data_IF_583823295032
#
_entry.id   IF_583823295032
#
_cell.length_a   1.000
_cell.length_b   1.000
_cell.length_c   1.000
_cell.angle_alpha   90.00
_cell.angle_beta   90.00
_cell.angle_gamma   90.00
#
_symmetry.space_group_name_H-M   'P 1'
#
loop_
_entity.id
_entity.type
_entity.pdbx_description
1 polymer ?
#
# COMPACT_ATOMS: atom_id res chain seq x y z
N UNK A 1 -10.62 -9.83 4.29
CA UNK A 1 -10.21 -8.13 4.53
C UNK A 1 -11.13 -7.78 5.45
N UNK A 2 -12.13 -8.32 6.25
CA UNK A 2 -12.45 -7.83 7.61
C UNK A 2 -11.61 -7.40 9.03
N UNK A 3 -11.05 -9.03 9.05
CA UNK A 3 -9.69 -8.67 10.00
C UNK A 3 -8.80 -7.59 9.52
N UNK A 4 -7.55 -7.14 8.19
CA UNK A 4 -7.19 -6.19 7.55
C UNK A 4 -7.71 -5.11 8.15
N UNK A 5 -9.24 -4.62 8.13
CA UNK A 5 -9.85 -3.59 8.51
C UNK A 5 -9.61 -3.15 10.04
N UNK A 6 -9.95 -4.44 10.79
CA UNK A 6 -9.46 -4.46 12.41
C UNK A 6 -9.12 -3.99 12.53
N UNK A 7 -7.54 -4.67 12.56
CA UNK A 7 -5.87 -4.13 12.48
C UNK A 7 -5.83 -2.99 12.38
N UNK A 8 -6.02 -2.10 10.92
CA UNK A 8 -5.98 -0.83 11.12
C UNK A 8 -6.31 -0.25 11.62
N UNK A 9 -7.44 -0.11 12.12
CA UNK A 9 -8.68 0.51 12.98
C UNK A 9 -8.10 0.29 14.26
N UNK A 10 -7.28 -1.12 15.13
CA UNK A 10 -6.93 -1.16 16.01
C UNK A 10 -5.19 -0.40 16.21
N UNK A 11 -4.50 -0.45 15.11
CA UNK A 11 -3.21 -0.04 14.83
C UNK A 11 -3.11 1.70 15.30
N UNK A 12 -4.39 2.70 14.46
CA UNK A 12 -4.67 4.07 14.57
C UNK A 12 -5.58 4.19 15.82
N UNK A 13 -5.56 3.56 16.83
CA UNK A 13 -6.61 3.65 17.95
C UNK A 13 -5.20 4.03 19.05
N UNK A 14 -4.27 3.02 18.61
CA UNK A 14 -3.00 2.86 19.53
C UNK A 14 -1.70 3.75 19.29
N UNK A 15 -2.18 4.36 17.92
CA UNK A 15 -1.60 5.53 17.48
C UNK A 15 -1.90 7.14 18.03
N UNK A 16 -3.32 6.88 18.60
CA UNK A 16 -4.16 8.06 19.18
C UNK A 16 -4.48 8.84 17.77
N UNK A 17 -4.44 8.11 16.44
CA UNK A 17 -5.18 8.96 15.12
C UNK A 17 -7.03 8.91 15.22
N UNK A 18 -7.54 7.58 15.59
CA UNK A 18 -8.28 7.26 15.28
C UNK A 18 -9.67 8.30 16.14
N UNK A 19 -9.19 8.71 16.85
CA UNK A 19 -9.98 10.06 17.66
C UNK A 19 -9.95 11.05 17.13
N UNK A 20 -9.52 11.50 15.76
CA UNK A 20 -9.57 12.47 14.77
C UNK A 20 -10.40 12.45 13.69
N UNK A 21 -11.19 13.39 13.22
CA UNK A 21 -11.82 13.60 12.15
C UNK A 21 -10.90 12.32 11.06
N UNK A 22 -9.93 13.38 10.84
CA UNK A 22 -8.86 12.71 9.49
C UNK A 22 -8.82 11.35 9.93
N UNK A 23 -8.21 10.98 10.69
CA UNK A 23 -8.33 9.32 11.27
C UNK A 23 -9.51 8.46 10.78
N UNK A 24 -10.74 9.08 11.09
CA UNK A 24 -11.89 8.36 10.34
C UNK A 24 -11.79 8.49 9.08
N UNK A 25 -11.88 9.42 8.59
CA UNK A 25 -11.86 9.49 6.97
C UNK A 25 -10.83 8.85 6.23
N UNK A 26 -9.65 9.20 6.66
CA UNK A 26 -8.91 7.69 6.13
C UNK A 26 -8.70 5.83 6.36
N UNK A 27 -9.86 5.53 7.80
CA UNK A 27 -10.01 4.39 7.75
C UNK A 27 -10.90 4.18 7.02
N UNK A 28 -12.09 4.89 6.47
CA UNK A 28 -13.26 4.46 6.18
C UNK A 28 -13.13 4.17 4.70
N UNK A 29 -12.14 5.79 4.12
CA UNK A 29 -11.67 5.93 2.65
C UNK A 29 -10.90 4.91 2.65
N UNK A 30 -10.35 4.11 2.97
CA UNK A 30 -9.42 2.79 2.68
C UNK A 30 -10.59 1.46 2.90
N UNK A 31 -11.46 1.72 3.97
CA UNK A 31 -12.10 0.63 3.53
C UNK A 31 -13.11 0.35 2.75
N UNK A 32 -13.57 1.85 1.67
CA UNK A 32 -14.53 1.96 0.44
C UNK A 32 -13.60 2.08 -0.96
N UNK A 33 -12.36 1.98 -0.38
CA UNK A 33 -11.52 2.04 -1.79
C UNK A 33 -11.86 1.08 -2.63
N UNK A 34 -12.26 1.14 -4.00
CA UNK A 34 -12.87 -0.30 -5.25
C UNK A 34 -11.95 -1.06 -5.03
N UNK A 35 -10.38 -0.73 -5.25
CA UNK A 35 -9.16 -1.64 -5.02
C UNK A 35 -9.66 -2.64 -4.11
N UNK A 36 -9.89 -1.96 -2.32
CA UNK A 36 -10.20 -2.44 -1.02
C UNK A 36 -10.80 -3.82 -1.27
N UNK A 37 -12.42 -2.76 -1.98
CA UNK A 37 -13.62 -3.82 -2.21
C UNK A 37 -13.34 -4.95 -2.91
N UNK A 38 -12.68 -4.60 -3.95
CA UNK A 38 -11.76 -6.05 -5.18
C UNK A 38 -11.51 -6.83 -4.06
N UNK A 39 -10.39 -6.18 -3.45
CA UNK A 39 -9.73 -7.43 -2.57
C UNK A 39 -10.54 -8.28 -1.49
N UNK A 40 -11.52 -7.59 -1.24
CA UNK A 40 -12.52 -8.57 -0.63
C UNK A 40 -13.21 -9.92 -1.31
N UNK A 41 -13.34 -10.36 -2.44
CA UNK A 41 -14.23 -10.77 -3.17
C UNK A 41 -12.79 -11.68 -4.14
N UNK A 42 -11.83 -10.91 -4.56
CA UNK A 42 -11.05 -11.73 -4.91
C UNK A 42 -10.33 -13.30 -4.15
N UNK A 43 -10.38 -14.24 -5.47
CA UNK A 43 -9.68 -15.25 -5.17
C UNK A 43 -8.52 -15.66 -5.16
N UNK A 44 -7.48 -14.88 -5.32
CA UNK A 44 -6.14 -14.79 -5.15
C UNK A 44 -5.41 -14.65 -3.73
N UNK A 45 -4.06 -14.79 -3.93
CA UNK A 45 -3.13 -14.51 -2.87
C UNK A 45 -3.19 -12.98 -2.08
N UNK A 46 -3.41 -12.19 -2.96
CA UNK A 46 -3.43 -10.30 -2.49
C UNK A 46 -3.78 -10.06 -1.03
N UNK A 47 -4.92 -10.38 -0.70
CA UNK A 47 -5.84 -10.38 0.27
C UNK A 47 -5.02 -10.95 1.73
N UNK A 48 -4.69 -12.11 0.88
CA UNK A 48 -3.80 -12.53 2.25
C UNK A 48 -2.49 -11.65 2.18
N UNK A 49 -1.62 -11.78 1.63
CA UNK A 49 -0.09 -10.92 1.81
C UNK A 49 -0.81 -9.18 2.26
N UNK A 50 -1.84 -8.51 1.83
CA UNK A 50 -2.26 -7.46 2.78
C UNK A 50 -2.70 -7.91 4.54
N UNK A 51 -3.30 -8.88 4.41
CA UNK A 51 -3.78 -8.91 5.71
C UNK A 51 -2.65 -9.16 7.15
N UNK A 52 -1.16 -9.94 6.16
CA UNK A 52 -0.02 -10.36 6.81
C UNK A 52 0.27 -8.80 7.12
N UNK A 53 0.55 -8.31 6.01
CA UNK A 53 1.06 -6.49 5.99
C UNK A 53 0.43 -5.76 7.44
N UNK A 54 -0.60 -5.44 7.37
CA UNK A 54 -1.67 -4.89 8.42
C UNK A 54 -1.55 -6.12 9.84
N UNK A 55 -1.47 -7.20 10.09
CA UNK A 55 -0.43 -7.87 11.10
C UNK A 55 0.59 -7.26 11.71
N UNK A 56 1.75 -6.83 10.83
CA UNK A 56 2.71 -6.51 10.69
C UNK A 56 2.90 -5.30 11.11
N UNK A 57 2.37 -4.52 10.56
CA UNK A 57 1.70 -3.02 11.44
C UNK A 57 1.35 -3.15 12.64
N UNK A 58 0.04 -3.73 12.86
CA UNK A 58 -0.57 -4.01 14.45
C UNK A 58 0.90 -4.50 15.14
N UNK A 59 1.40 -5.11 15.25
CA UNK A 59 2.21 -5.85 16.17
C UNK A 59 3.71 -4.41 16.03
N UNK A 60 3.66 -4.24 15.07
CA UNK A 60 4.66 -3.25 15.23
C UNK A 60 4.44 -1.93 16.02
N UNK A 61 3.09 -1.92 15.48
CA UNK A 61 2.70 -0.39 16.45
C UNK A 61 3.09 -0.81 18.18
N UNK A 62 2.17 -2.05 18.50
CA UNK A 62 2.26 -1.99 19.61
C UNK A 62 3.48 -2.54 20.16
N UNK A 63 4.74 -2.48 19.81
CA UNK A 63 6.11 -2.89 20.09
C UNK A 63 6.96 -1.53 20.02
N UNK A 64 6.47 -0.82 18.89
CA UNK A 64 7.73 0.26 18.83
C UNK A 64 7.14 1.85 19.10
N UNK A 65 5.73 2.06 19.03
CA UNK A 65 5.35 3.61 18.61
C UNK A 65 4.96 4.15 19.98
N UNK A 66 4.87 3.63 20.83
CA UNK A 66 5.24 4.44 21.97
C UNK A 66 6.17 4.03 23.32
N UNK A 67 6.41 2.45 22.67
CA UNK A 67 7.27 1.76 24.02
C UNK A 67 8.49 1.30 23.13
N UNK A 68 9.26 1.68 22.54
CA UNK A 68 10.18 1.32 21.85
C UNK A 68 11.66 1.18 22.57
N UNK A 69 12.40 0.59 22.97
CA UNK A 69 13.68 0.69 23.49
C UNK A 69 13.12 0.87 25.03
N UNK A 70 11.81 0.06 25.79
CA UNK A 70 11.87 -0.96 26.76
C UNK A 70 12.52 -1.75 27.01
N UNK A 71 12.29 -2.34 28.56
CA UNK A 71 13.29 -3.50 28.86
C UNK A 71 12.11 -4.61 28.20
N UNK A 72 12.71 -5.97 27.80
CA UNK A 72 12.10 -6.83 27.73
C UNK A 72 11.01 -7.69 28.69
N UNK A 73 9.85 -7.21 28.42
CA UNK A 73 8.85 -8.17 29.38
C UNK A 73 8.26 -9.58 28.56
N UNK A 74 7.69 -10.47 29.60
CA UNK A 74 7.15 -11.33 28.57
C UNK A 74 5.65 -10.76 27.47
N UNK A 75 4.96 -9.81 27.96
CA UNK A 75 3.97 -9.10 26.91
C UNK A 75 4.80 -8.24 25.97
N UNK A 76 6.16 -7.95 25.57
CA UNK A 76 6.68 -7.69 24.33
C UNK A 76 7.41 -9.01 24.20
N UNK A 77 7.66 -10.05 24.43
CA UNK A 77 8.34 -11.09 23.71
C UNK A 77 6.70 -11.94 23.49
N UNK A 78 6.05 -11.79 23.88
CA UNK A 78 4.46 -11.88 22.92
C UNK A 78 4.24 -11.51 21.64
N UNK A 79 4.53 -10.22 22.00
CA UNK A 79 4.30 -9.54 20.58
C UNK A 79 5.26 -9.64 19.46
N UNK A 80 6.51 -9.93 19.86
CA UNK A 80 7.87 -10.58 18.92
C UNK A 80 7.50 -11.60 18.40
N UNK A 81 7.16 -12.83 19.37
CA UNK A 81 6.22 -13.61 18.77
C UNK A 81 5.32 -13.56 17.82
N UNK A 82 4.45 -12.87 18.06
CA UNK A 82 3.31 -12.40 16.76
C UNK A 82 3.66 -11.75 15.48
N UNK A 83 4.33 -10.71 15.69
CA UNK A 83 5.35 -10.36 14.70
C UNK A 83 5.84 -11.50 13.80
N UNK A 84 7.06 -12.09 14.36
CA UNK A 84 7.79 -13.11 13.94
C UNK A 84 6.76 -14.17 13.19
N UNK A 85 5.43 -14.80 13.60
CA UNK A 85 4.50 -15.55 12.93
C UNK A 85 3.76 -14.75 11.91
N UNK A 86 3.67 -13.41 12.07
CA UNK A 86 3.17 -12.80 10.52
C UNK A 86 4.39 -12.34 9.52
N UNK A 87 5.56 -12.07 10.22
CA UNK A 87 5.94 -12.34 8.73
C UNK A 87 6.52 -13.76 7.94
N UNK A 88 6.65 -14.59 8.81
CA UNK A 88 6.37 -16.04 8.20
C UNK A 88 5.57 -16.42 7.82
N UNK A 89 4.40 -16.46 8.06
CA UNK A 89 2.80 -16.12 7.23
C UNK A 89 2.68 -15.28 6.09
N UNK A 90 3.26 -14.20 6.42
CA UNK A 90 3.60 -13.49 5.23
C UNK A 90 4.15 -13.92 3.90
N UNK A 91 5.63 -14.48 4.27
CA UNK A 91 6.24 -15.33 3.07
C UNK A 91 6.14 -16.76 2.76
N UNK A 92 5.23 -17.44 3.74
CA UNK A 92 4.52 -18.75 3.22
C UNK A 92 3.43 -17.87 2.08
N UNK A 93 2.68 -16.86 2.54
CA UNK A 93 1.68 -16.31 1.25
C UNK A 93 2.57 -16.30 0.30
N UNK A 94 3.19 -15.21 0.36
CA UNK A 94 3.56 -14.35 -1.10
C UNK A 94 4.88 -13.60 -0.99
N UNK A 95 6.01 -13.69 -1.73
CA UNK A 95 7.09 -13.45 -1.66
C UNK A 95 7.11 -11.28 -1.53
N UNK A 96 6.26 -11.26 -1.79
CA UNK A 96 5.72 -9.57 -0.94
C UNK A 96 5.61 -9.18 0.12
N UNK A 97 5.74 -10.46 0.79
CA UNK A 97 5.74 -10.50 1.91
C UNK A 97 6.87 -9.87 3.08
N UNK A 98 8.05 -9.86 2.46
CA UNK A 98 9.37 -9.72 2.49
C UNK A 98 9.05 -7.94 2.79
N UNK A 99 8.63 -7.60 2.05
CA UNK A 99 8.58 -6.00 2.21
C UNK A 99 8.03 -5.06 3.30
N UNK A 100 7.01 -6.47 4.06
CA UNK A 100 6.51 -5.78 5.35
C UNK A 100 7.43 -5.85 6.41
N UNK A 101 8.82 -6.65 6.26
CA UNK A 101 9.76 -6.36 7.18
C UNK A 101 10.56 -4.73 7.09
N UNK A 102 10.07 -4.33 6.22
CA UNK A 102 10.28 -2.09 6.84
C UNK A 102 9.74 -2.25 7.56
N UNK A 103 8.47 -1.92 7.90
CA UNK A 103 7.41 -1.71 8.87
C UNK A 103 7.93 -1.15 10.16
N UNK A 104 8.74 -2.31 10.74
CA UNK A 104 9.09 -1.65 12.40
C UNK A 104 10.02 -0.80 12.64
N UNK A 105 11.23 -1.14 11.24
CA UNK A 105 11.96 0.03 10.57
C UNK A 105 11.33 1.38 11.02
N UNK A 106 10.26 1.48 9.88
CA UNK A 106 9.94 2.73 9.27
C UNK A 106 9.29 3.85 10.46
N UNK A 107 8.64 2.59 11.39
CA UNK A 107 8.06 3.23 12.86
C UNK A 107 9.00 3.88 13.64
N UNK A 108 9.58 2.50 13.85
CA UNK A 108 10.84 3.32 14.90
C UNK A 108 11.84 4.66 14.16
N UNK A 109 12.05 4.42 13.25
CA UNK A 109 13.33 5.67 12.55
C UNK A 109 11.95 6.98 12.75
N UNK A 110 10.59 6.87 12.33
CA UNK A 110 10.09 7.82 12.38
C UNK A 110 9.58 8.47 14.01
N UNK A 111 9.18 7.91 14.62
CA UNK A 111 8.99 8.18 16.32
C UNK A 111 10.00 7.74 17.45
N UNK A 112 10.99 6.92 16.82
CA UNK A 112 11.77 7.02 17.88
C UNK A 112 12.88 6.44 17.76
N UNK A 113 14.18 8.19 16.74
CA UNK A 113 14.86 7.36 16.26
C UNK A 113 16.35 7.37 16.94
N UNK A 114 16.32 7.85 18.37
CA UNK A 114 17.20 7.97 19.44
C UNK A 114 17.72 6.20 19.72
N UNK A 115 16.20 5.77 19.83
CA UNK A 115 16.47 3.87 20.33
C UNK A 115 16.58 3.03 18.94
N UNK A 116 17.02 3.30 17.70
CA UNK A 116 16.77 2.99 16.43
C UNK A 116 17.88 1.64 16.42
N UNK A 117 19.21 1.74 17.26
CA UNK A 117 20.08 1.08 16.78
C UNK A 117 19.52 0.06 17.95
N UNK A 118 19.14 0.09 19.30
CA UNK A 118 19.08 -0.84 20.39
C UNK A 118 17.40 -1.37 19.59
N UNK A 119 16.60 -1.11 19.10
CA UNK A 119 15.55 -1.59 18.61
C UNK A 119 15.77 -2.65 17.41
N UNK A 120 17.16 -2.19 16.37
CA UNK A 120 17.57 -2.76 14.93
C UNK A 120 17.86 -4.42 15.75
N UNK A 121 18.74 -4.35 16.55
CA UNK A 121 19.04 -5.71 17.24
C UNK A 121 17.70 -6.56 17.39
N UNK A 122 16.75 -6.45 18.17
CA UNK A 122 16.05 -7.04 18.46
C UNK A 122 15.44 -7.78 16.82
N UNK A 123 14.59 -7.11 15.90
CA UNK A 123 14.25 -6.82 14.94
C UNK A 123 15.01 -7.61 13.51
N UNK A 124 16.27 -7.51 13.68
CA UNK A 124 17.02 -8.33 13.46
C UNK A 124 17.17 -9.71 13.89
N UNK A 125 17.08 -10.08 14.98
CA UNK A 125 16.87 -11.38 15.52
C UNK A 125 15.49 -12.10 15.17
N UNK A 126 14.50 -11.42 15.44
CA UNK A 126 13.36 -11.70 14.55
C UNK A 126 13.18 -12.17 13.15
N UNK A 127 14.19 -11.56 12.55
CA UNK A 127 14.18 -11.60 10.77
C UNK A 127 15.02 -12.77 10.44
N UNK A 128 16.58 -13.32 11.76
CA UNK A 128 17.21 -14.39 11.25
C UNK A 128 16.25 -15.71 11.89
N UNK A 129 15.24 -15.33 12.41
CA UNK A 129 14.47 -16.67 13.04
C UNK A 129 13.89 -16.97 11.63
N UNK A 130 13.16 -16.46 11.16
CA UNK A 130 12.30 -16.27 10.07
C UNK A 130 12.76 -16.48 9.27
N UNK A 131 13.91 -15.84 8.43
CA UNK A 131 14.59 -16.43 7.59
C UNK A 131 15.07 -18.38 7.72
N UNK A 132 16.02 -18.28 9.19
CA UNK A 132 15.63 -19.76 9.50
C UNK A 132 14.29 -20.95 9.14
N UNK A 133 13.52 -20.36 9.71
CA UNK A 133 11.99 -20.95 9.50
C UNK A 133 11.44 -20.98 8.11
N UNK A 134 12.02 -20.04 7.37
CA UNK A 134 11.45 -20.02 5.84
C UNK A 134 12.44 -20.78 4.58
N UNK A 135 13.60 -20.84 5.14
CA UNK A 135 14.56 -20.81 3.93
C UNK A 135 14.68 -22.88 3.65
N UNK A 136 14.07 -23.60 4.34
CA UNK A 136 14.60 -25.02 3.95
C UNK A 136 13.19 -25.42 3.27
N UNK A 137 11.80 -24.17 2.73
CA UNK A 137 10.63 -24.42 2.15
C UNK A 137 11.29 -23.90 0.69
N UNK A 138 11.88 -22.63 1.36
CA UNK A 138 12.33 -21.99 -0.47
C UNK A 138 13.78 -22.88 -0.88
N UNK A 139 14.16 -23.32 -0.01
CA UNK A 139 15.76 -23.95 -0.93
C UNK A 139 15.28 -25.29 -1.47
N UNK A 140 14.16 -26.10 -1.04
CA UNK A 140 13.75 -27.39 -1.28
C UNK A 140 12.88 -27.35 -2.35
N UNK A 141 11.78 -26.51 -2.37
CA UNK A 141 10.49 -26.04 -3.71
C UNK A 141 10.89 -24.86 -4.58
N UNK A 142 11.75 -23.71 -3.87
CA UNK A 142 12.11 -23.02 -5.50
C UNK A 142 13.54 -23.34 -5.50
N UNK A 143 14.55 -23.65 -5.34
CA UNK A 143 16.20 -23.24 -5.41
C UNK A 143 16.96 -24.59 -6.13
N UNK A 144 16.33 -25.67 -5.60
CA UNK A 144 16.33 -26.64 -6.20
C UNK A 144 15.61 -27.16 -7.30
N UNK A 145 14.50 -26.77 -7.46
CA UNK A 145 13.80 -27.09 -9.14
C UNK A 145 13.87 -26.27 -9.54
N UNK A 146 13.90 -24.54 -9.51
CA UNK A 146 14.16 -23.49 -10.36
C UNK A 146 15.42 -22.66 -10.37
N UNK A 147 16.22 -22.81 -9.45
CA UNK A 147 17.45 -22.24 -9.66
C UNK A 147 17.61 -20.53 -8.76
N UNK A 148 16.49 -20.37 -8.55
CA UNK A 148 16.26 -18.85 -7.55
C UNK A 148 15.56 -19.20 -6.56
N UNK A 149 15.34 -18.33 -5.31
CA UNK A 149 14.46 -18.13 -4.63
C UNK A 149 13.53 -17.70 -4.36
N UNK A 150 13.47 -16.89 -4.87
CA UNK A 150 11.93 -16.28 -5.56
C UNK A 150 12.27 -16.12 -7.49
N UNK A 151 11.33 -17.58 -7.57
CA UNK A 151 11.45 -18.01 -9.21
C UNK A 151 9.48 -16.94 -9.62
N UNK A 152 9.58 -16.85 -11.23
CA UNK A 152 8.89 -16.29 -11.26
C UNK A 152 8.09 -16.60 -12.70
N UNK A 153 7.00 -16.83 -13.27
CA UNK A 153 7.05 -17.33 -14.13
C UNK A 153 6.87 -16.91 -15.67
N UNK A 154 7.44 -15.85 -15.36
CA UNK A 154 8.41 -14.99 -16.54
C UNK A 154 9.46 -15.30 -17.02
N UNK A 155 10.09 -16.12 -16.12
CA UNK A 155 11.46 -16.40 -16.44
C UNK A 155 11.90 -17.71 -17.05
N UNK A 156 10.70 -18.96 -16.66
CA UNK A 156 10.60 -19.92 -17.87
C UNK A 156 9.33 -20.03 -19.08
N UNK A 157 8.57 -19.38 -18.73
CA UNK A 157 7.28 -19.27 -19.54
C UNK A 157 7.25 -18.49 -20.79
N UNK A 158 8.18 -17.19 -20.32
CA UNK A 158 8.61 -16.28 -21.48
C UNK A 158 9.97 -15.75 -21.65
N UNK A 159 11.00 -16.75 -21.43
CA UNK A 159 12.08 -16.83 -21.44
C UNK A 159 13.11 -16.01 -22.47
N UNK A 160 12.83 -16.24 -24.01
CA UNK A 160 13.10 -15.68 -25.30
C UNK A 160 12.53 -14.12 -25.04
N UNK A 161 11.27 -13.93 -24.99
CA UNK A 161 10.84 -12.49 -24.77
C UNK A 161 11.40 -11.60 -23.83
N UNK A 162 11.52 -12.54 -22.40
CA UNK A 162 11.98 -11.74 -21.50
C UNK A 162 13.93 -11.28 -21.74
N UNK A 163 14.20 -12.04 -22.44
CA UNK A 163 15.58 -11.70 -23.07
C UNK A 163 15.71 -10.56 -23.71
N UNK A 164 14.41 -10.56 -24.98
CA UNK A 164 14.78 -9.73 -26.03
C UNK A 164 14.20 -8.39 -25.26
N UNK A 165 13.13 -7.89 -24.39
CA UNK A 165 13.06 -7.05 -23.52
C UNK A 165 14.26 -6.48 -22.35
N UNK A 166 14.66 -7.53 -22.06
CA UNK A 166 16.33 -6.79 -21.14
C UNK A 166 17.01 -6.15 -22.14
N UNK A 167 17.42 -7.14 -23.32
CA UNK A 167 18.08 -6.55 -24.27
C UNK A 167 17.75 -4.92 -24.76
N UNK A 168 16.89 -4.58 -25.05
CA UNK A 168 16.30 -3.42 -25.03
C UNK A 168 16.27 -2.08 -24.15
N UNK A 169 15.77 -2.64 -22.90
CA UNK A 169 16.08 -2.00 -21.92
C UNK A 169 17.57 -1.24 -21.51
N UNK A 170 18.21 -2.05 -21.29
CA UNK A 170 19.66 -2.28 -21.91
C UNK A 170 20.66 -1.24 -22.32
N UNK A 171 20.18 -1.22 -23.53
CA UNK A 171 20.34 0.05 -24.52
C UNK A 171 19.80 1.31 -24.10
N UNK A 172 18.55 1.62 -23.59
CA UNK A 172 18.63 2.59 -23.05
C UNK A 172 17.73 2.71 -21.40
N UNK A 173 18.68 2.78 -20.59
CA UNK A 173 18.07 2.55 -19.06
C UNK A 173 16.90 3.87 -18.76
N UNK A 174 17.67 4.86 -19.40
CA UNK A 174 16.99 6.13 -18.99
C UNK A 174 15.77 6.30 -19.68
N UNK A 175 15.79 5.90 -21.23
CA UNK A 175 14.70 5.71 -21.63
C UNK A 175 13.61 4.94 -21.18
N UNK A 176 14.12 3.62 -20.65
CA UNK A 176 12.94 2.35 -20.00
C UNK A 176 12.23 3.63 -18.44
N UNK A 177 12.92 3.76 -17.72
CA UNK A 177 12.15 4.48 -16.33
C UNK A 177 11.28 5.75 -16.94
N UNK A 178 11.93 6.52 -17.80
CA UNK A 178 11.01 7.88 -18.07
C UNK A 178 9.48 7.16 -19.12
N UNK A 179 9.73 6.47 -19.97
CA UNK A 179 8.78 5.47 -21.00
C UNK A 179 7.30 5.05 -19.39
N UNK A 180 7.90 4.17 -18.10
CA UNK A 180 7.88 3.01 -17.49
C UNK A 180 6.92 4.35 -16.97
N UNK A 181 7.68 5.69 -16.26
CA UNK A 181 6.84 6.46 -15.35
C UNK A 181 5.67 7.65 -16.16
N UNK A 182 6.03 7.27 -17.36
CA UNK A 182 5.25 8.16 -18.29
C UNK A 182 3.26 8.82 -18.29
N UNK A 183 3.06 9.76 -18.17
CA UNK A 183 1.70 9.77 -17.91
C UNK A 183 0.94 9.88 -19.46
N UNK A 184 0.59 8.79 -19.73
CA UNK A 184 -0.26 8.66 -21.48
C UNK A 184 -0.69 9.58 -21.74
N UNK A 185 -0.41 10.11 -23.15
CA UNK A 185 -0.83 10.99 -23.60
C UNK A 185 -2.56 10.74 -24.48
N UNK A 186 -2.80 9.46 -24.92
CA UNK A 186 -4.24 8.95 -24.91
C UNK A 186 -5.37 9.22 -24.44
N UNK A 187 -6.33 9.49 -24.82
CA UNK A 187 -7.56 10.24 -24.28
C UNK A 187 -8.09 8.90 -23.14
N UNK A 188 -8.29 9.51 -22.25
CA UNK A 188 -8.71 7.67 -21.37
C UNK A 188 -10.26 7.57 -21.71
N UNK A 189 -11.09 8.16 -22.70
CA UNK A 189 -12.19 7.48 -23.37
C UNK A 189 -11.95 6.20 -24.39
N UNK A 190 -10.72 6.75 -24.36
CA UNK A 190 -10.21 5.20 -25.20
C UNK A 190 -9.31 3.81 -24.63
N UNK A 191 -10.61 3.14 -24.01
CA UNK A 191 -10.42 2.08 -22.73
C UNK A 191 -10.42 0.58 -23.69
N UNK A 192 -10.01 0.78 -24.96
CA UNK A 192 -10.21 -0.48 -26.02
C UNK A 192 -9.12 -1.22 -25.41
N UNK A 193 -8.07 -0.47 -25.03
CA UNK A 193 -6.35 -1.11 -24.24
C UNK A 193 -6.29 -0.74 -23.24
N UNK A 194 -5.78 -0.60 -21.95
CA UNK A 194 -5.32 0.22 -21.03
C UNK A 194 -3.36 -0.05 -21.17
N UNK A 195 -2.86 1.29 -21.29
CA UNK A 195 -1.91 1.52 -21.27
C UNK A 195 -1.07 0.43 -20.16
N UNK A 196 -0.34 -0.44 -20.76
CA UNK A 196 0.21 -1.82 -20.20
C UNK A 196 1.45 -1.34 -19.02
N UNK A 197 2.11 -0.47 -20.05
CA UNK A 197 3.61 -0.26 -19.53
C UNK A 197 4.16 1.37 -19.07
N UNK A 198 2.73 1.78 -18.41
CA UNK A 198 3.16 3.01 -17.57
C UNK A 198 2.18 2.65 -16.39
N UNK A 199 3.58 3.22 -15.33
CA UNK A 199 3.13 2.52 -13.47
C UNK A 199 1.89 3.78 -13.31
N UNK A 200 2.27 4.39 -13.22
CA UNK A 200 1.51 5.66 -13.06
C UNK A 200 -0.11 5.58 -13.69
N UNK A 201 -0.44 5.37 -14.53
CA UNK A 201 -1.54 5.78 -15.39
C UNK A 201 -2.35 4.12 -14.89
N UNK A 202 -1.37 3.14 -14.96
CA UNK A 202 -1.59 1.65 -14.72
C UNK A 202 -2.26 1.46 -13.17
N UNK A 203 -1.41 1.81 -12.33
CA UNK A 203 -1.96 1.88 -10.55
C UNK A 203 -3.10 2.59 -10.28
N UNK A 204 -3.05 4.21 -11.20
CA UNK A 204 -4.25 4.74 -11.15
C UNK A 204 -5.53 4.17 -11.30
N UNK A 205 -5.62 3.77 -12.69
CA UNK A 205 -6.48 3.38 -12.97
C UNK A 205 -6.92 1.67 -12.40
N UNK A 206 -6.51 1.10 -11.81
CA UNK A 206 -6.56 -0.25 -11.74
C UNK A 206 -6.93 -0.11 -9.83
N UNK A 207 -6.75 1.04 -9.55
CA UNK A 207 -7.52 1.89 -8.00
C UNK A 207 -8.91 2.35 -8.25
N UNK A 208 -9.14 3.01 -9.45
CA UNK A 208 -10.73 3.39 -9.55
C UNK A 208 -11.69 2.87 -10.53
N UNK A 209 -10.67 2.24 -11.23
CA UNK A 209 -11.57 1.22 -13.07
C UNK A 209 -11.54 -0.32 -12.72
N UNK A 210 -12.58 -1.36 -12.76
CA UNK A 210 -12.22 -2.27 -13.35
C UNK A 210 -11.95 -2.52 -14.89
N UNK A 211 -10.75 -3.11 -15.04
CA UNK A 211 -10.45 -3.43 -16.11
C UNK A 211 -11.95 -4.56 -16.79
N UNK A 212 -11.86 -4.08 -18.14
CA UNK A 212 -13.19 -5.29 -19.02
C UNK A 212 -12.83 -6.56 -18.83
N UNK A 213 -11.64 -6.83 -19.06
CA UNK A 213 -11.13 -7.86 -18.90
C UNK A 213 -10.77 -9.08 -17.95
N UNK A 214 -11.19 -8.35 -16.88
CA UNK A 214 -11.31 -9.03 -15.73
C UNK A 214 -12.63 -9.88 -15.11
N UNK A 215 -13.63 -10.16 -16.32
CA UNK A 215 -14.93 -10.69 -16.36
C UNK A 215 -15.95 -9.81 -15.63
N UNK A 216 -16.97 -10.23 -15.13
CA UNK A 216 -18.49 -9.66 -14.68
C UNK A 216 -18.65 -8.49 -15.71
N UNK A 217 -20.46 -8.18 -15.51
CA UNK A 217 -20.70 -7.11 -16.11
C UNK A 217 -20.85 -5.88 -15.37
N UNK A 218 -20.25 -4.91 -15.60
CA UNK A 218 -20.20 -3.50 -14.87
C UNK A 218 -21.21 -2.82 -15.61
N UNK A 219 -22.27 -2.05 -14.45
CA UNK A 219 -23.69 -1.64 -15.16
C UNK A 219 -22.77 0.02 -15.60
N UNK A 220 -23.57 0.50 -16.66
CA UNK A 220 -23.19 2.10 -16.51
C UNK A 220 -23.37 2.94 -15.72
N UNK A 221 -23.95 2.79 -14.21
CA UNK A 221 -24.06 3.53 -13.42
C UNK A 221 -22.70 2.94 -12.75
N UNK A 222 -22.22 2.26 -12.59
CA UNK A 222 -20.59 1.60 -11.95
C UNK A 222 -19.57 2.51 -12.64
N UNK A 223 -19.76 2.29 -14.07
CA UNK A 223 -18.90 3.03 -14.56
C UNK A 223 -18.62 4.31 -14.83
N UNK A 224 -20.26 5.11 -14.74
CA UNK A 224 -20.13 6.24 -14.49
C UNK A 224 -19.58 6.94 -12.87
N UNK A 225 -19.79 6.31 -12.28
CA UNK A 225 -19.30 6.25 -11.06
C UNK A 225 -17.74 6.30 -10.65
N UNK A 226 -17.20 4.57 -11.17
CA UNK A 226 -15.87 4.88 -11.74
C UNK A 226 -14.82 5.78 -12.28
N UNK A 227 -15.71 6.28 -13.11
CA UNK A 227 -15.09 7.31 -13.63
C UNK A 227 -14.87 8.34 -13.28
N UNK A 228 -15.91 8.81 -12.49
CA UNK A 228 -15.94 10.51 -11.44
C UNK A 228 -15.00 10.47 -10.45
N UNK A 229 -14.85 9.23 -10.38
CA UNK A 229 -13.76 8.98 -8.73
C UNK A 229 -12.48 9.26 -9.66
N UNK A 230 -12.24 8.55 -10.48
CA UNK A 230 -10.87 8.31 -11.02
C UNK A 230 -10.44 9.83 -11.47
N UNK A 231 -11.38 10.82 -12.03
CA UNK A 231 -10.88 11.96 -11.79
C UNK A 231 -11.05 13.03 -10.78
N UNK A 232 -12.10 12.97 -9.88
CA UNK A 232 -12.05 13.67 -8.79
C UNK A 232 -11.18 13.72 -7.68
N UNK A 233 -10.92 12.51 -7.64
CA UNK A 233 -9.66 11.67 -6.33
C UNK A 233 -8.31 12.51 -7.11
N UNK A 234 -7.98 12.81 -8.18
CA UNK A 234 -6.95 13.27 -8.69
C UNK A 234 -6.35 14.79 -7.85
N UNK A 235 -7.30 14.97 -7.76
CA UNK A 235 -6.80 16.95 -6.89
C UNK A 235 -7.08 16.52 -5.59
N UNK A 236 -7.66 15.67 -4.64
CA UNK A 236 -7.49 15.99 -3.59
C UNK A 236 -6.07 15.13 -2.90
N UNK A 237 -5.85 14.03 -3.48
CA UNK A 237 -4.55 12.87 -3.80
C UNK A 237 -3.23 14.01 -3.85
N UNK A 238 -3.12 14.44 -5.12
CA UNK A 238 -2.08 15.43 -5.31
C UNK A 238 -2.08 16.39 -4.16
N UNK A 239 -3.49 17.60 -3.93
CA UNK A 239 -3.14 18.42 -3.07
C UNK A 239 -2.87 18.19 -1.29
N UNK A 240 -3.57 16.68 -1.11
CA UNK A 240 -2.89 15.84 0.07
C UNK A 240 -1.58 15.45 0.00
N UNK A 241 -1.04 15.32 -0.95
CA UNK A 241 0.31 14.66 -0.93
C UNK A 241 1.21 15.96 -0.93
N UNK A 242 1.08 17.32 -2.11
CA UNK A 242 1.65 18.62 -1.38
C UNK A 242 2.02 19.00 -0.60
N UNK A 243 0.92 19.10 0.51
CA UNK A 243 0.78 19.73 1.43
C UNK A 243 1.34 19.08 2.17
N UNK A 244 1.72 17.86 2.55
CA UNK A 244 1.96 16.71 3.04
C UNK A 244 3.70 17.25 3.28
N UNK A 245 3.99 17.52 2.26
CA UNK A 245 5.39 17.38 1.28
C UNK A 245 5.89 18.51 2.02
N UNK A 246 5.30 19.16 1.66
CA UNK A 246 5.28 20.94 1.89
C UNK A 246 5.74 21.18 3.73
N UNK A 247 4.58 20.32 3.97
CA UNK A 247 4.84 20.59 5.90
C UNK A 247 5.52 19.23 6.48
N UNK A 248 6.47 18.50 6.13
CA UNK A 248 7.05 17.07 6.42
C UNK A 248 8.19 17.38 7.29
N UNK A 249 8.54 18.78 7.39
CA UNK A 249 9.35 19.45 8.64
C UNK A 249 9.10 19.58 10.26
N UNK A 250 7.75 20.67 10.04
CA UNK A 250 7.45 21.43 10.67
C UNK A 250 6.24 20.78 11.99
N UNK A 251 6.08 19.43 11.59
CA UNK A 251 4.48 18.78 12.20
C UNK A 251 4.91 17.35 12.97
N UNK A 252 4.86 17.15 14.18
CA UNK A 252 5.33 16.13 15.04
C UNK A 252 3.88 15.25 15.65
N UNK A 253 2.47 15.58 15.24
CA UNK A 253 1.53 14.88 15.40
C UNK A 253 1.81 13.45 15.30
N UNK A 254 0.37 12.80 16.08
CA UNK A 254 0.46 11.35 15.70
C UNK A 254 0.05 11.15 14.13
N UNK A 255 -1.01 11.95 13.84
CA UNK A 255 -1.42 12.13 12.42
C UNK A 255 -0.37 12.23 11.25
N UNK A 256 0.53 13.06 11.36
CA UNK A 256 1.49 13.48 10.49
C UNK A 256 2.89 12.09 10.72
N UNK A 257 3.01 11.96 11.90
CA UNK A 257 3.84 10.96 12.13
C UNK A 257 3.66 9.69 11.28
N UNK A 258 2.18 9.44 11.45
CA UNK A 258 1.48 8.14 10.91
C UNK A 258 1.79 8.30 9.50
N UNK A 259 1.39 9.67 8.78
CA UNK A 259 1.31 9.90 7.21
C UNK A 259 3.31 9.60 6.76
N UNK A 260 4.05 10.49 7.73
CA UNK A 260 5.23 9.99 7.72
C UNK A 260 5.83 8.19 7.42
N UNK A 261 5.38 6.80 8.33
CA UNK A 261 5.30 5.76 8.14
C UNK A 261 5.08 5.28 6.90
N UNK A 262 3.36 5.71 6.25
CA UNK A 262 2.59 5.23 5.57
C UNK A 262 3.29 5.70 4.16
N UNK A 263 4.08 7.13 4.42
CA UNK A 263 4.73 7.83 2.74
C UNK A 263 5.95 6.25 2.55
N UNK A 264 7.34 6.54 3.44
CA UNK A 264 8.28 5.03 3.27
C UNK A 264 7.43 4.06 2.61
N UNK A 265 6.24 3.49 4.13
CA UNK A 265 6.08 2.43 2.77
C UNK A 265 5.05 2.11 1.56
N UNK A 266 5.01 3.40 1.10
CA UNK A 266 4.47 3.56 -0.14
C UNK A 266 5.35 3.41 -1.08
N UNK A 267 7.09 4.57 -0.76
CA UNK A 267 7.72 4.56 -1.27
C UNK A 267 9.07 3.00 -1.93
N UNK A 268 8.78 2.58 -0.57
CA UNK A 268 9.43 1.09 -0.69
C UNK A 268 8.49 0.19 -1.58
N UNK A 269 7.47 -0.32 -1.24
CA UNK A 269 6.33 -1.11 -2.18
C UNK A 269 6.44 -0.86 -3.52
N UNK A 270 6.10 0.79 -4.00
CA UNK A 270 6.87 1.11 -4.85
C UNK A 270 7.78 0.97 -6.05
N UNK A 271 8.95 1.25 -5.16
CA UNK A 271 10.08 0.82 -5.76
C UNK A 271 10.80 -0.33 -6.00
N UNK A 272 9.93 -1.39 -4.83
CA UNK A 272 10.10 -2.96 -5.07
C UNK A 272 9.17 -3.43 -6.50
N UNK A 273 8.17 -2.63 -6.93
CA UNK A 273 7.39 -2.75 -8.18
C UNK A 273 8.32 -2.35 -9.41
N UNK A 274 9.32 -1.21 -9.17
CA UNK A 274 9.91 -0.59 -10.77
C UNK A 274 10.80 -1.77 -10.21
N UNK A 275 11.50 -2.21 -9.10
CA UNK A 275 12.32 -3.22 -9.38
C UNK A 275 11.90 -4.22 -10.40
N UNK A 276 11.08 -4.92 -9.33
CA UNK A 276 10.19 -5.89 -10.42
C UNK A 276 9.65 -5.67 -11.84
N UNK A 277 9.59 -4.74 -12.18
CA UNK A 277 8.99 -4.32 -13.49
C UNK A 277 10.92 -4.28 -14.55
N UNK A 278 11.66 -3.41 -14.10
CA UNK A 278 12.84 -3.38 -14.51
C UNK A 278 13.11 -4.97 -14.51
N UNK A 279 13.35 -5.98 -13.96
CA UNK A 279 13.97 -7.76 -13.91
C UNK A 279 13.10 -7.80 -14.80
N UNK A 280 11.31 -7.84 -14.76
CA UNK A 280 11.11 -8.49 -15.67
C UNK A 280 9.95 -7.72 -16.64
N UNK A 281 9.91 -6.86 -17.57
CA UNK A 281 9.50 -5.70 -18.82
C UNK A 281 9.11 -6.66 -19.75
N UNK A 282 7.77 -7.59 -19.53
CA UNK A 282 7.66 -8.32 -20.64
C UNK A 282 5.54 -7.72 -20.28
N UNK A 283 5.49 -6.59 -21.09
CA UNK A 283 4.22 -5.68 -20.60
C UNK A 283 3.15 -6.52 -20.82
N UNK A 284 3.06 -6.96 -22.09
CA UNK A 284 1.75 -7.66 -22.41
C UNK A 284 1.19 -8.74 -21.53
N UNK A 285 2.12 -9.45 -20.25
CA UNK A 285 1.72 -10.04 -19.60
C UNK A 285 1.48 -9.55 -18.49
N UNK A 286 0.75 -7.91 -18.19
CA UNK A 286 0.41 -7.59 -17.20
C UNK A 286 1.44 -7.30 -15.65
N UNK A 287 2.26 -6.99 -16.20
CA UNK A 287 3.65 -7.10 -15.10
C UNK A 287 3.50 -6.13 -14.04
N UNK A 288 2.43 -4.94 -14.36
CA UNK A 288 2.04 -3.75 -13.57
C UNK A 288 0.11 -4.31 -12.85
N UNK A 289 0.47 -4.66 -11.78
CA UNK A 289 -1.22 -4.79 -11.10
C UNK A 289 -1.01 -3.77 -9.93
N UNK A 290 -2.46 -2.74 -9.20
CA UNK A 290 -1.84 -2.22 -8.49
C UNK A 290 -2.35 -3.27 -7.10
N UNK A 291 -3.33 -4.05 -7.49
CA UNK A 291 -3.25 -5.34 -6.19
C UNK A 291 -1.97 -5.96 -5.75
N UNK A 292 -0.74 -5.70 -5.87
CA UNK A 292 0.72 -6.09 -5.82
C UNK A 292 1.33 -5.18 -4.87
N UNK A 293 0.71 -3.96 -4.94
CA UNK A 293 1.01 -3.22 -4.07
C UNK A 293 0.23 -2.66 -3.32
N UNK A 294 -0.89 -3.36 -2.78
CA UNK A 294 -2.34 -2.35 -2.32
C UNK A 294 -1.50 -2.06 -1.00
N UNK A 295 -0.87 -1.88 0.08
CA UNK A 295 -0.31 -1.37 1.19
C UNK A 295 -0.02 0.36 0.83
N UNK A 296 1.14 0.14 -0.18
CA UNK A 296 1.00 1.52 -1.34
C UNK A 296 -0.10 2.50 -1.00
N UNK A 297 -1.21 1.59 -1.37
CA UNK A 297 -2.29 2.47 -1.85
C UNK A 297 -2.81 2.96 -0.44
N UNK A 298 -2.44 2.66 0.34
CA UNK A 298 -3.15 3.41 1.45
C UNK A 298 -2.45 4.78 1.60
N UNK A 299 -1.67 5.27 1.06
CA UNK A 299 -1.28 7.02 0.44
C UNK A 299 -2.24 7.81 0.01
N UNK A 300 -2.84 7.53 -1.02
CA UNK A 300 -4.27 7.94 -1.73
C UNK A 300 -4.96 8.31 -0.64
N UNK A 301 -6.08 7.79 0.24
CA UNK A 301 -7.06 8.17 1.15
C UNK A 301 -6.18 9.05 2.05
N UNK A 302 -5.10 8.74 2.58
CA UNK A 302 -4.54 9.32 3.78
C UNK A 302 -3.81 10.91 3.30
N UNK A 303 -3.74 10.53 1.78
CA UNK A 303 -3.39 12.02 1.39
C UNK A 303 -5.01 13.12 1.37
N UNK A 304 -6.21 12.22 1.22
CA UNK A 304 -7.45 13.24 1.03
C UNK A 304 -7.84 13.26 2.42
N UNK A 305 -7.40 12.61 3.81
CA UNK A 305 -7.58 12.60 5.01
C UNK A 305 -6.18 13.90 5.41
N UNK A 306 -5.37 14.04 4.79
CA UNK A 306 -4.49 15.33 5.12
C UNK A 306 -4.97 16.65 4.59
N UNK A 307 -5.82 16.26 3.38
CA UNK A 307 -6.82 17.86 3.11
C UNK A 307 -7.33 17.84 4.32
N UNK A 308 -8.04 17.23 4.61
CA UNK A 308 -9.21 17.50 6.21
C UNK A 308 -8.29 17.83 7.16
N UNK A 309 -7.70 17.10 7.93
CA UNK A 309 -6.64 17.92 8.71
C UNK A 309 -6.20 18.95 8.55
N UNK A 310 -5.02 19.24 7.50
CA UNK A 310 -4.96 20.70 6.99
C UNK A 310 -5.76 21.65 7.15
N UNK A 311 -6.89 21.79 6.47
CA UNK A 311 -8.45 22.65 7.03
C UNK A 311 -8.80 22.88 7.95
N UNK A 312 -8.84 21.95 8.72
CA UNK A 312 -9.25 21.79 10.24
C UNK A 312 -8.30 22.71 11.32
N UNK A 313 -7.17 22.66 10.83
CA UNK A 313 -5.83 23.34 11.81
C UNK A 313 -5.49 24.70 11.28
N UNK A 314 -6.23 25.29 10.28
CA UNK A 314 -5.97 26.65 9.75
C UNK A 314 -6.98 27.39 10.65
N UNK A 315 -6.45 29.05 11.43
CA UNK A 315 -7.18 29.63 12.05
C UNK A 315 -8.14 30.10 11.08
N UNK A 316 -8.01 30.54 9.36
CA UNK A 316 -9.29 30.75 8.38
C UNK A 316 -10.94 30.13 8.67
N UNK A 317 -9.87 29.14 8.86
CA UNK A 317 -11.52 28.08 8.74
C UNK A 317 -12.40 27.50 10.15
N UNK A 318 -11.70 28.15 11.15
CA UNK A 318 -11.89 27.97 12.91
C UNK A 318 -13.58 27.90 12.75
N UNK A 319 -14.47 29.25 11.88
CA UNK A 319 -15.48 29.12 12.21
C UNK A 319 -16.48 28.38 11.63
N UNK A 320 -16.05 27.87 10.63
CA UNK A 320 -16.67 27.04 9.57
C UNK A 320 -16.06 25.36 10.11
N UNK A 321 -15.45 25.04 11.13
CA UNK A 321 -14.98 24.07 11.77
C UNK A 321 -15.86 22.91 11.57
N UNK A 322 -17.61 22.90 12.09
CA UNK A 322 -18.71 22.32 12.52
C UNK A 322 -18.79 21.51 11.08
N UNK A 323 -19.49 23.07 10.23
CA UNK A 323 -19.44 22.84 8.79
C UNK A 323 -18.73 21.70 8.44
N UNK A 324 -17.38 21.96 8.69
CA UNK A 324 -16.65 20.87 7.31
C UNK A 324 -16.76 19.60 8.06
N UNK A 325 -16.21 19.90 9.54
CA UNK A 325 -16.82 18.21 9.98
C UNK A 325 -17.64 17.50 9.45
N UNK A 326 -19.42 18.16 9.59
CA UNK A 326 -19.97 17.38 9.06
C UNK A 326 -20.30 17.28 7.49
N UNK A 327 -19.61 18.05 6.54
CA UNK A 327 -19.40 17.78 5.72
C UNK A 327 -18.78 16.90 5.07
N UNK A 328 -17.70 16.57 5.60
CA UNK A 328 -16.65 15.34 5.63
C UNK A 328 -17.10 14.14 5.82
N UNK A 329 -18.06 14.46 7.01
CA UNK A 329 -18.21 12.85 7.31
C UNK A 329 -19.98 12.15 6.13
N UNK A 330 -20.40 13.33 5.90
CA UNK A 330 -21.72 12.97 4.58
C UNK A 330 -20.79 12.62 3.45
N UNK A 331 -19.98 13.35 2.55
CA UNK A 331 -19.41 12.81 1.84
C UNK A 331 -18.73 11.92 1.72
N UNK A 332 -18.19 11.19 3.23
CA UNK A 332 -17.21 9.56 3.81
C UNK A 332 -18.48 9.05 3.31
N UNK A 333 -19.82 9.42 4.37
CA UNK A 333 -20.73 8.43 4.18
C UNK A 333 -21.54 7.62 2.47
N UNK A 334 -21.92 8.60 1.81
CA UNK A 334 -22.04 8.82 0.78
C UNK A 334 -21.22 7.71 -0.37
N UNK A 335 -19.39 8.31 -0.28
CA UNK A 335 -18.72 7.37 -0.96
C UNK A 335 -18.91 6.00 -0.20
N UNK A 336 -18.55 5.92 0.91
CA UNK A 336 -18.96 3.93 1.02
C UNK A 336 -20.24 4.18 0.91
N UNK A 337 -21.32 4.58 1.15
CA UNK A 337 -22.75 3.90 0.67
C UNK A 337 -22.92 3.02 -1.00
N UNK A 338 -22.34 4.43 -1.16
CA UNK A 338 -22.04 4.44 -3.42
C UNK A 338 -21.19 2.80 -3.06
N UNK A 339 -19.95 3.20 -2.64
CA UNK A 339 -19.23 1.95 -3.00
C UNK A 339 -19.97 0.60 -2.51
N UNK A 340 -20.49 0.55 -1.81
CA UNK A 340 -21.00 -1.04 -0.92
C UNK A 340 -21.97 -1.29 -1.87
N UNK A 341 -23.00 -0.41 -2.23
CA UNK A 341 -23.90 -0.69 -3.00
C UNK A 341 -23.79 -0.90 -4.63
N UNK A 342 -23.46 -0.36 -5.14
CA UNK A 342 -23.28 -0.34 -6.68
C UNK A 342 -21.70 -1.09 -6.65
N UNK A 343 -21.32 -2.05 -7.08
CA UNK A 343 -20.29 -2.73 -7.51
C UNK A 343 -19.36 -2.49 -8.60
N UNK A 344 -18.57 -1.37 -8.19
CA UNK A 344 -17.42 -1.03 -8.91
C UNK A 344 -16.70 -1.86 -9.58
N UNK A 345 -16.56 -2.76 -8.51
CA UNK A 345 -15.89 -4.50 -9.10
C UNK A 345 -16.55 -5.80 -9.13
#
# INVERSE_FOLDING_TARGET
MLFAFLLLRASLKRMGVLSSLEGIVFLYLSSALPIFIFLSTASDYEPAAYFFTMLSLYFSTALYWNSAGEKLSARRLILLCALLLSFTGGLLNKYTGLLSFAIPFCIVLVRNPEVLWKTMKEQLVVFLIVALLISPLYISRNFAQEGDLFPMNMSWLKRIELAKQRSIRNEDVIGFFTHTMRIPRKFFSERTSPIQDSVIHRVWLQTWIREKYIGGLQSPLSDLISTFYYFFFLVPVTAGSLLFIIRSRSHTDAFHSFGKVLFALSCIFFLAMLAFIFKYPVWNWGVIKAKYIAPALLWMPFAVAYCVHYILHIKMFSRFRPLIMSGSLALLLLFVFLNYTVPIY
#
